data_IF_297414700443
#
_entry.id   IF_297414700443
#
_cell.length_a   1.000
_cell.length_b   1.000
_cell.length_c   1.000
_cell.angle_alpha   90.00
_cell.angle_beta   90.00
_cell.angle_gamma   90.00
#
_symmetry.space_group_name_H-M   'P 1'
#
loop_
_entity.id
_entity.type
_entity.pdbx_description
1 polymer ?
#
# COMPACT_ATOMS: atom_id res chain seq x y z
N UNK A 1 16.20 5.37 -12.34
CA UNK A 1 16.19 3.85 -12.45
C UNK A 1 14.93 3.55 -13.01
N UNK A 2 14.90 2.40 -13.95
CA UNK A 2 14.21 2.18 -14.57
C UNK A 2 12.88 0.97 -13.70
N UNK A 3 11.71 1.77 -13.64
CA UNK A 3 10.45 1.02 -12.85
C UNK A 3 10.46 -0.47 -13.77
N UNK A 4 10.51 -1.58 -13.19
CA UNK A 4 10.37 -2.58 -13.65
C UNK A 4 8.94 -3.32 -13.61
N UNK A 5 8.04 -2.99 -14.08
CA UNK A 5 6.77 -3.91 -14.02
C UNK A 5 6.66 -5.37 -13.12
N UNK A 6 6.24 -6.09 -12.27
CA UNK A 6 6.31 -7.05 -11.62
C UNK A 6 4.99 -7.84 -11.62
N UNK A 7 4.11 -8.74 -12.56
CA UNK A 7 2.89 -9.55 -11.27
C UNK A 7 2.81 -9.65 -10.27
N UNK A 8 2.13 -9.77 -9.29
CA UNK A 8 1.78 -10.10 -8.01
C UNK A 8 0.93 -10.81 -7.73
N UNK A 9 0.84 -11.96 -6.96
CA UNK A 9 -0.55 -12.31 -6.38
C UNK A 9 -0.45 -11.99 -5.05
N UNK A 10 -1.50 -11.06 -4.85
CA UNK A 10 -2.38 -10.63 -3.55
C UNK A 10 -4.06 -10.43 -3.62
N UNK A 11 -4.20 -10.33 -2.46
CA UNK A 11 -5.56 -9.99 -1.83
C UNK A 11 -5.51 -8.60 -2.08
N UNK A 12 -6.47 -7.70 -3.06
CA UNK A 12 -6.37 -6.27 -3.00
C UNK A 12 -7.92 -5.96 -2.09
N UNK A 13 -7.75 -5.09 -0.87
CA UNK A 13 -9.00 -4.88 -0.30
C UNK A 13 -9.30 -3.17 -0.17
N UNK A 14 -10.50 -2.67 -0.36
CA UNK A 14 -10.43 -1.75 0.33
C UNK A 14 -10.42 -1.25 1.49
N UNK A 15 -9.82 -0.27 2.10
CA UNK A 15 -9.50 0.21 3.68
C UNK A 15 -10.68 0.01 4.29
N UNK A 16 -10.62 -0.35 5.51
CA UNK A 16 -11.94 -0.29 6.58
C UNK A 16 -11.85 1.04 7.23
N UNK A 17 -12.86 2.01 6.80
CA UNK A 17 -13.35 3.04 7.58
C UNK A 17 -13.29 3.08 9.24
N UNK A 18 -12.59 1.61 10.24
CA UNK A 18 -11.80 2.28 10.85
C UNK A 18 -10.67 2.27 11.35
N UNK A 19 -9.72 1.56 9.81
CA UNK A 19 -8.38 1.94 10.10
C UNK A 19 -8.24 3.39 9.91
N UNK A 20 -9.41 3.74 8.74
CA UNK A 20 -8.94 5.53 8.56
C UNK A 20 -8.89 6.27 9.35
N UNK A 21 -9.76 5.92 10.05
CA UNK A 21 -10.26 6.62 11.79
C UNK A 21 -8.46 6.75 12.41
N UNK A 22 -7.61 5.71 12.51
CA UNK A 22 -6.74 5.47 13.38
C UNK A 22 -5.68 6.36 12.55
N UNK A 23 -5.56 6.49 11.49
CA UNK A 23 -4.60 6.77 10.72
C UNK A 23 -4.61 8.55 11.10
N UNK A 24 -3.31 9.02 10.58
CA UNK A 24 -3.26 11.06 11.51
C UNK A 24 -4.76 12.03 10.13
N UNK A 25 -5.07 12.85 10.69
CA UNK A 25 -6.49 13.46 9.88
C UNK A 25 -6.03 13.12 7.99
N UNK A 26 -4.90 13.61 7.52
CA UNK A 26 -4.69 13.73 6.42
C UNK A 26 -5.40 12.54 5.86
N UNK A 27 -5.23 11.33 6.57
CA UNK A 27 -5.36 10.20 5.71
C UNK A 27 -6.87 9.79 5.19
N UNK A 28 -7.68 10.48 6.29
CA UNK A 28 -9.38 10.24 6.22
C UNK A 28 -9.91 10.64 4.45
N UNK A 29 -8.83 11.44 3.91
CA UNK A 29 -9.37 11.71 2.13
C UNK A 29 -8.72 10.80 1.79
N UNK A 30 -7.95 9.92 2.00
CA UNK A 30 -7.38 8.99 0.73
C UNK A 30 -8.50 7.64 0.08
N UNK A 31 -8.54 7.96 -0.83
CA UNK A 31 -8.86 7.07 -1.92
C UNK A 31 -7.72 5.74 -1.32
N UNK A 32 -7.87 4.61 -0.75
CA UNK A 32 -7.10 4.07 -0.35
C UNK A 32 -7.26 2.30 -0.42
N UNK A 33 -6.49 1.70 -0.64
CA UNK A 33 -6.38 0.35 -0.71
C UNK A 33 -5.24 -0.59 0.25
N UNK A 34 -6.32 -2.07 0.77
CA UNK A 34 -5.38 -2.45 1.78
C UNK A 34 -4.62 -3.62 0.69
N UNK A 35 -3.84 -4.05 0.54
CA UNK A 35 -2.82 -4.89 -0.76
C UNK A 35 -1.93 -6.14 0.62
N UNK A 36 -2.76 -7.16 0.42
CA UNK A 36 -2.18 -8.48 0.73
C UNK A 36 -1.32 -9.24 0.01
N UNK A 37 0.10 -9.33 0.24
CA UNK A 37 1.24 -9.57 -0.47
C UNK A 37 2.24 -10.87 -0.09
N UNK A 38 2.27 -11.65 -0.60
CA UNK A 38 3.72 -12.87 -0.85
C UNK A 38 4.89 -12.27 -0.82
N UNK A 39 5.40 -11.30 -0.08
CA UNK A 39 6.63 -10.87 -0.76
C UNK A 39 7.04 -9.27 0.22
N UNK A 40 7.81 -9.03 0.06
CA UNK A 40 8.35 -7.32 0.71
C UNK A 40 7.91 -6.78 -0.20
N UNK A 41 6.96 -5.42 0.43
CA UNK A 41 6.92 -4.25 0.05
C UNK A 41 7.33 -3.41 0.71
N UNK A 42 7.98 -2.05 0.24
CA UNK A 42 8.27 -0.71 0.39
C UNK A 42 7.75 0.32 1.05
N UNK A 43 7.53 1.06 2.30
CA UNK A 43 6.47 2.00 2.11
C UNK A 43 7.81 3.25 2.24
N UNK A 44 7.33 4.07 1.90
CA UNK A 44 7.97 5.58 1.79
C UNK A 44 8.70 5.64 2.76
N UNK A 45 10.31 5.73 2.50
CA UNK A 45 11.24 6.27 3.20
C UNK A 45 11.65 7.80 3.59
N UNK A 46 12.41 8.60 5.04
CA UNK A 46 13.01 9.77 3.94
C UNK A 46 14.06 9.80 2.74
N UNK A 47 13.56 9.83 2.38
CA UNK A 47 14.78 9.61 0.56
C UNK A 47 14.85 8.71 0.04
N UNK A 48 13.78 7.40 0.16
CA UNK A 48 13.57 6.09 -0.36
C UNK A 48 12.30 6.49 -1.63
N UNK A 49 12.46 5.55 -2.57
CA UNK A 49 11.10 5.22 -3.65
C UNK A 49 10.18 4.31 -2.96
N UNK A 50 9.06 4.67 -2.63
CA UNK A 50 8.06 3.71 -2.51
C UNK A 50 7.80 2.72 -3.94
N UNK A 51 6.81 1.54 -3.41
CA UNK A 51 6.55 0.34 -4.57
C UNK A 51 4.98 1.30 -4.38
N UNK A 52 4.54 1.06 -5.56
CA UNK A 52 3.35 1.10 -6.88
C UNK A 52 2.65 0.12 -7.06
N UNK A 53 1.43 -0.21 -6.79
CA UNK A 53 0.70 -0.91 -7.00
C UNK A 53 -0.75 -0.37 -7.71
N UNK A 54 0.07 -1.00 -8.94
CA UNK A 54 -1.10 -0.61 -9.71
C UNK A 54 -2.71 -1.87 -9.96
N UNK A 55 -3.82 -1.03 -9.92
CA UNK A 55 -5.09 -1.67 -9.65
C UNK A 55 -6.36 -1.12 -10.23
N UNK A 56 -7.19 -1.92 -10.75
CA UNK A 56 -8.04 -1.25 -11.74
C UNK A 56 -8.16 -0.03 -12.46
N UNK A 57 -6.54 0.18 -12.75
CA UNK A 57 -6.40 1.59 -13.71
C UNK A 57 -5.89 2.45 -12.86
N UNK A 58 -5.52 2.27 -11.69
CA UNK A 58 -5.17 3.29 -10.89
C UNK A 58 -4.06 2.89 -9.94
N UNK A 59 -3.24 4.08 -10.15
CA UNK A 59 -2.06 3.88 -9.58
C UNK A 59 -2.04 3.89 -7.80
N UNK A 60 -1.69 3.25 -6.80
CA UNK A 60 -1.77 3.05 -5.21
C UNK A 60 -0.06 3.41 -4.65
N UNK A 61 0.54 4.40 -4.13
CA UNK A 61 1.45 4.35 -3.52
C UNK A 61 1.70 3.82 -2.28
N UNK A 62 2.53 2.61 -2.05
CA UNK A 62 2.80 1.90 -0.41
C UNK A 62 3.17 3.21 0.28
N UNK A 63 2.30 3.34 1.40
CA UNK A 63 2.08 4.13 2.76
C UNK A 63 2.71 3.94 4.04
N UNK A 64 2.17 2.56 4.22
CA UNK A 64 2.53 2.06 5.38
C UNK A 64 2.48 -0.03 4.79
N UNK A 65 3.54 -0.12 5.71
CA UNK A 65 4.05 -1.90 5.71
C UNK A 65 3.42 -2.28 7.06
N UNK A 66 2.60 -3.27 7.20
CA UNK A 66 2.66 -3.57 8.37
C UNK A 66 3.41 -4.85 8.57
N UNK A 67 4.69 -4.72 9.37
CA UNK A 67 5.82 -5.71 9.07
C UNK A 67 5.16 -6.80 10.28
N UNK A 68 4.65 -6.09 11.56
CA UNK A 68 3.85 -7.11 12.40
C UNK A 68 2.82 -8.47 11.95
N UNK A 69 2.16 -7.99 10.33
CA UNK A 69 1.48 -9.25 10.20
C UNK A 69 2.36 -9.84 9.34
N UNK A 70 3.68 -9.79 8.91
CA UNK A 70 4.91 -10.26 8.60
C UNK A 70 4.58 -11.62 8.98
N UNK A 71 5.03 -11.88 10.44
CA UNK A 71 5.22 -12.57 11.24
C UNK A 71 4.20 -13.92 11.99
N UNK A 72 2.66 -13.32 11.58
CA UNK A 72 1.55 -14.16 12.53
C UNK A 72 0.60 -14.50 10.86
N UNK A 73 0.90 -13.94 9.67
CA UNK A 73 0.04 -14.05 8.61
C UNK A 73 1.41 -14.98 8.01
N UNK A 74 1.99 -15.94 8.15
CA UNK A 74 2.34 -17.18 7.04
C UNK A 74 3.20 -16.65 5.73
N UNK A 75 3.90 -15.26 6.02
CA UNK A 75 4.65 -14.47 4.79
C UNK A 75 4.04 -14.18 3.91
N UNK A 76 2.90 -13.35 4.80
CA UNK A 76 1.58 -12.54 3.99
C UNK A 76 2.00 -11.17 4.67
N UNK A 77 2.52 -10.36 4.05
CA UNK A 77 2.56 -9.02 3.92
C UNK A 77 1.41 -7.94 3.70
N UNK A 78 0.96 -7.36 4.88
CA UNK A 78 -0.01 -5.88 4.78
C UNK A 78 0.47 -4.66 4.73
N UNK A 79 0.02 -4.33 3.10
CA UNK A 79 0.40 -2.58 2.96
C UNK A 79 -0.80 -2.00 2.70
N UNK A 80 -0.62 -1.25 3.56
CA UNK A 80 -1.84 0.41 3.29
C UNK A 80 -1.35 1.33 1.75
N UNK A 81 -1.98 1.27 0.77
CA UNK A 81 -1.70 2.03 -0.27
C UNK A 81 -2.74 3.32 -0.65
N UNK A 82 -1.73 4.32 -0.84
CA UNK A 82 -2.80 5.56 -1.34
C UNK A 82 -3.26 5.25 -2.61
N UNK A 83 -3.84 6.16 -2.87
CA UNK A 83 -3.86 6.42 -4.01
C UNK A 83 -2.88 7.29 -4.77
N UNK A 84 -2.64 7.78 -5.57
CA UNK A 84 -1.63 8.57 -6.22
C UNK A 84 -2.56 9.47 -7.14
N UNK A 85 -2.72 10.72 -6.04
CA UNK A 85 -3.28 11.91 -6.34
C UNK A 85 -2.70 12.52 -7.72
N UNK A 86 -2.96 12.89 -9.14
CA UNK A 86 -2.02 13.63 -9.76
C UNK A 86 -2.70 14.62 -9.39
N UNK A 87 -1.50 15.28 -8.65
CA UNK A 87 -1.21 16.79 -8.40
C UNK A 87 -1.66 17.83 -10.39
N UNK A 88 -2.80 18.39 -10.29
CA UNK A 88 -2.44 18.98 -11.68
C UNK A 88 -1.77 20.47 -10.77
#
# INVERSE_FOLDING_TARGET
MTETPQSIIGSVQNISPEVLKRMPDDAQLWDGITVYYRGKLEAQSPGGYCDVIVWQGYRYLVKFVNEQFMNFASGWTEALCAKEVAHA
#
